data_IF_398016930098
#
_entry.id   IF_398016930098
#
_cell.length_a   1.000
_cell.length_b   1.000
_cell.length_c   1.000
_cell.angle_alpha   90.00
_cell.angle_beta   90.00
_cell.angle_gamma   90.00
#
_symmetry.space_group_name_H-M   'P 1'
#
loop_
_entity.id
_entity.type
_entity.pdbx_description
1 polymer ?
#
# COMPACT_ATOMS: atom_id res chain seq x y z
N UNK A 1 32.47 13.63 59.08
CA UNK A 1 31.28 14.19 59.02
C UNK A 1 30.06 13.84 58.12
N UNK A 2 28.80 13.21 58.35
CA UNK A 2 27.67 12.45 57.56
C UNK A 2 27.15 14.28 57.20
N UNK A 3 26.93 14.16 55.84
CA UNK A 3 26.15 15.32 55.05
C UNK A 3 24.99 15.87 55.69
N UNK A 4 25.03 16.91 56.04
CA UNK A 4 23.63 17.75 56.75
C UNK A 4 22.20 17.48 55.72
N UNK A 5 21.04 17.52 56.35
CA UNK A 5 20.31 17.00 55.62
C UNK A 5 20.01 18.11 54.37
N UNK A 6 19.79 18.95 54.40
CA UNK A 6 19.14 20.04 53.17
C UNK A 6 19.92 19.72 51.70
N UNK A 7 21.66 19.00 52.35
CA UNK A 7 22.29 18.87 50.78
C UNK A 7 21.52 17.48 50.23
N UNK A 8 21.61 16.59 50.43
CA UNK A 8 20.82 15.45 50.11
C UNK A 8 19.55 15.61 49.59
N UNK A 9 19.05 16.54 50.23
CA UNK A 9 17.56 16.79 49.40
C UNK A 9 17.77 18.11 47.76
N UNK A 10 18.83 18.34 47.76
CA UNK A 10 19.09 19.53 46.70
C UNK A 10 20.09 18.80 45.63
N UNK A 11 20.80 17.74 46.36
CA UNK A 11 21.22 16.30 45.23
C UNK A 11 20.52 15.99 44.88
N UNK A 12 19.65 14.97 45.21
CA UNK A 12 18.57 14.73 44.47
C UNK A 12 17.56 15.21 43.57
N UNK A 13 17.11 16.55 44.00
CA UNK A 13 16.14 17.46 43.10
C UNK A 13 17.00 17.18 41.84
N UNK A 14 18.74 17.70 42.15
CA UNK A 14 19.47 18.38 40.87
C UNK A 14 19.13 16.73 39.56
N UNK A 15 19.63 15.46 40.42
CA UNK A 15 19.70 14.41 40.04
C UNK A 15 18.29 14.16 39.43
N UNK A 16 17.34 14.47 39.75
CA UNK A 16 15.98 14.09 39.26
C UNK A 16 15.75 15.08 38.05
N UNK A 17 16.49 16.53 38.71
CA UNK A 17 16.31 16.84 37.11
C UNK A 17 16.65 16.68 35.59
N UNK A 18 18.38 16.48 36.20
CA UNK A 18 19.54 15.76 35.36
C UNK A 18 18.58 14.48 34.49
N UNK A 19 18.54 13.85 35.24
CA UNK A 19 18.02 12.18 34.68
C UNK A 19 16.22 12.65 34.42
N UNK A 20 14.89 12.84 34.92
CA UNK A 20 14.28 12.68 34.82
C UNK A 20 13.32 13.99 33.35
N UNK A 21 13.92 14.88 33.31
CA UNK A 21 13.58 15.80 32.38
C UNK A 21 13.76 15.75 31.26
N UNK A 22 15.24 14.88 30.40
CA UNK A 22 15.92 13.86 29.87
C UNK A 22 14.52 13.30 29.27
N UNK A 23 14.57 11.97 30.24
CA UNK A 23 13.73 10.66 29.93
C UNK A 23 12.08 11.00 29.65
N UNK A 24 11.66 12.35 30.67
CA UNK A 24 9.99 12.37 30.35
C UNK A 24 10.14 12.88 28.51
N UNK A 25 11.46 14.24 28.15
CA UNK A 25 11.28 14.14 27.05
C UNK A 25 11.81 13.08 25.70
N UNK A 26 12.16 12.04 26.41
CA UNK A 26 12.67 11.08 25.46
C UNK A 26 11.22 10.27 25.15
N UNK A 27 10.41 9.89 26.64
CA UNK A 27 9.43 9.47 26.45
C UNK A 27 8.12 10.10 25.20
N UNK A 28 8.49 11.28 25.70
CA UNK A 28 7.34 12.70 24.77
C UNK A 28 7.52 11.96 23.42
N UNK A 29 9.20 12.41 22.81
CA UNK A 29 9.20 12.22 21.82
C UNK A 29 8.76 10.81 20.93
N UNK A 30 9.17 9.42 22.05
CA UNK A 30 8.90 8.51 21.68
C UNK A 30 6.92 8.28 21.55
N UNK A 31 6.26 8.58 22.53
CA UNK A 31 5.21 9.04 22.25
C UNK A 31 4.07 9.56 21.12
N UNK A 32 4.56 10.83 21.09
CA UNK A 32 4.77 12.30 19.88
C UNK A 32 5.09 11.35 18.50
N UNK A 33 6.12 10.58 18.36
CA UNK A 33 6.19 9.66 17.13
C UNK A 33 5.65 8.53 16.85
N UNK A 34 4.86 7.56 18.18
CA UNK A 34 4.41 6.21 18.12
C UNK A 34 3.03 7.16 17.85
N UNK A 35 2.20 8.04 18.20
CA UNK A 35 0.62 9.01 18.13
C UNK A 35 1.25 9.46 16.22
N UNK A 36 1.95 9.68 15.89
CA UNK A 36 2.62 10.18 14.61
C UNK A 36 2.45 8.91 13.33
N UNK A 37 2.63 7.42 14.09
CA UNK A 37 2.45 6.55 13.25
C UNK A 37 1.43 5.61 13.21
N UNK A 38 0.56 5.91 14.78
CA UNK A 38 -0.85 5.18 14.56
C UNK A 38 -1.60 5.99 14.10
N UNK A 39 -1.47 7.04 12.97
CA UNK A 39 -1.98 7.81 11.89
C UNK A 39 -1.85 7.51 10.60
N UNK A 40 -2.19 6.10 10.29
CA UNK A 40 -1.85 5.35 9.19
C UNK A 40 -2.87 5.61 8.06
N UNK A 41 -3.91 6.67 8.57
CA UNK A 41 -4.33 7.55 8.08
C UNK A 41 -3.70 8.77 7.50
N UNK A 42 -2.77 8.66 6.48
CA UNK A 42 -2.79 9.80 5.43
C UNK A 42 -4.06 9.97 4.31
N UNK A 43 -4.73 11.09 4.95
CA UNK A 43 -5.86 11.44 4.04
C UNK A 43 -4.98 12.91 3.73
N UNK A 44 -5.26 13.15 2.38
CA UNK A 44 -5.21 14.04 2.01
C UNK A 44 -6.58 14.04 0.98
N UNK A 45 -7.58 14.91 1.59
CA UNK A 45 -8.60 14.94 1.08
C UNK A 45 -8.56 15.22 -0.37
N UNK A 46 -8.94 15.27 -1.86
CA UNK A 46 -10.06 15.44 -2.30
C UNK A 46 -9.97 14.61 -3.78
N UNK A 47 -10.50 13.60 -3.50
CA UNK A 47 -11.73 13.38 -4.27
C UNK A 47 -12.74 13.55 -3.73
N UNK A 48 -14.01 14.04 -3.46
CA UNK A 48 -15.38 13.43 -3.45
C UNK A 48 -15.64 12.31 -3.61
N UNK A 49 -15.38 11.20 -3.06
CA UNK A 49 -16.11 9.92 -3.01
C UNK A 49 -17.72 9.79 -3.40
N UNK A 50 -18.50 11.30 -3.85
CA UNK A 50 -20.14 11.22 -3.70
C UNK A 50 -19.70 11.30 -5.68
N UNK A 51 -19.01 11.17 -6.23
CA UNK A 51 -18.21 11.00 -7.92
C UNK A 51 -18.23 9.88 -8.21
N UNK A 52 -17.42 8.76 -7.43
CA UNK A 52 -17.45 7.47 -7.70
C UNK A 52 -18.85 6.60 -6.79
N UNK A 53 -19.26 7.43 -5.70
CA UNK A 53 -20.58 6.57 -5.63
C UNK A 53 -21.65 6.82 -6.65
N UNK A 54 -21.64 8.35 -7.42
CA UNK A 54 -22.52 8.51 -8.35
C UNK A 54 -22.50 7.90 -10.05
N UNK A 55 -21.72 7.17 -10.34
CA UNK A 55 -21.14 6.79 -11.67
C UNK A 55 -21.47 5.11 -11.76
N UNK A 56 -21.38 4.51 -11.18
CA UNK A 56 -21.03 3.20 -11.09
C UNK A 56 -22.40 2.09 -10.25
N UNK A 57 -23.38 1.99 -11.60
CA UNK A 57 -24.17 1.12 -11.06
C UNK A 57 -23.42 -0.70 -11.74
N UNK A 58 -21.69 -1.10 -10.87
CA UNK A 58 -21.27 -2.30 -11.22
C UNK A 58 -20.62 -2.70 -12.52
N UNK A 59 -19.60 -1.72 -12.96
CA UNK A 59 -18.80 -2.14 -14.01
C UNK A 59 -17.85 -2.89 -13.59
N UNK A 60 -18.39 -4.56 -13.60
CA UNK A 60 -17.35 -5.71 -13.15
C UNK A 60 -16.73 -6.31 -13.93
N UNK A 61 -16.46 -5.63 -15.69
CA UNK A 61 -15.41 -6.51 -16.77
C UNK A 61 -15.37 -4.53 -17.66
N UNK A 62 -13.85 -4.75 -17.32
CA UNK A 62 -13.39 -3.76 -17.66
C UNK A 62 -11.62 -3.93 -18.55
N UNK A 63 -11.38 -3.51 -19.64
CA UNK A 63 -10.45 -3.31 -20.42
C UNK A 63 -9.55 -2.42 -20.16
N UNK A 64 -8.12 -2.28 -19.60
CA UNK A 64 -7.53 -1.47 -19.46
C UNK A 64 -5.86 -1.82 -19.73
N UNK A 65 -5.49 -0.93 -20.92
CA UNK A 65 -4.58 -1.46 -21.68
C UNK A 65 -4.78 -2.93 -22.57
N UNK A 66 -4.16 -3.87 -22.31
CA UNK A 66 -4.15 -5.08 -22.77
C UNK A 66 -4.77 -6.11 -21.91
N UNK A 67 -5.22 -5.33 -20.23
CA UNK A 67 -5.80 -6.74 -19.92
C UNK A 67 -7.14 -6.41 -19.75
N UNK A 68 -7.97 -7.43 -19.31
CA UNK A 68 -9.38 -7.63 -19.06
C UNK A 68 -9.50 -7.91 -17.81
N UNK A 69 -10.08 -6.77 -17.11
CA UNK A 69 -9.99 -6.80 -15.72
C UNK A 69 -11.99 -7.44 -15.37
N UNK A 70 -11.75 -8.65 -14.69
CA UNK A 70 -13.35 -8.90 -14.01
C UNK A 70 -13.43 -8.65 -12.29
N UNK A 71 -14.10 -7.90 -12.11
CA UNK A 71 -14.34 -7.89 -10.47
C UNK A 71 -15.27 -8.49 -10.30
N UNK A 72 -14.68 -9.72 -8.81
CA UNK A 72 -15.56 -10.84 -8.54
C UNK A 72 -17.16 -9.61 -7.80
N UNK A 73 -17.65 -10.41 -7.11
CA UNK A 73 -19.05 -10.19 -6.33
C UNK A 73 -18.52 -9.04 -5.08
N UNK A 74 -18.52 -8.15 -4.68
CA UNK A 74 -18.30 -7.20 -3.54
C UNK A 74 -16.89 -6.65 -3.75
N UNK A 75 -16.57 -6.06 -4.99
CA UNK A 75 -15.52 -5.39 -6.01
C UNK A 75 -16.43 -4.89 -7.09
N UNK A 76 -15.69 -3.64 -7.43
CA UNK A 76 -16.17 -2.31 -8.15
C UNK A 76 -15.05 -2.33 -9.00
N UNK A 77 -14.90 -1.63 -10.69
CA UNK A 77 -14.25 -1.51 -11.25
C UNK A 77 -14.15 0.16 -11.25
N UNK A 78 -13.02 1.07 -11.25
CA UNK A 78 -13.23 2.60 -11.32
C UNK A 78 -12.26 2.82 -12.89
N UNK A 79 -13.53 2.79 -13.83
CA UNK A 79 -12.64 2.54 -14.92
C UNK A 79 -12.17 3.85 -15.68
N UNK A 80 -11.74 4.39 -16.91
CA UNK A 80 -11.23 5.73 -17.05
C UNK A 80 -10.60 6.83 -15.80
N UNK A 81 -10.01 6.32 -14.98
CA UNK A 81 -8.64 7.10 -14.31
C UNK A 81 -7.48 6.19 -14.75
N UNK A 82 -6.47 6.73 -14.77
CA UNK A 82 -4.68 6.52 -13.93
C UNK A 82 -4.64 6.86 -12.53
N UNK A 83 -4.41 6.28 -11.36
CA UNK A 83 -4.33 4.66 -11.67
C UNK A 83 -6.18 4.36 -11.77
N UNK A 84 -5.90 2.73 -12.33
CA UNK A 84 -7.22 2.35 -12.83
C UNK A 84 -7.75 1.52 -11.17
N UNK A 85 -8.60 1.62 -10.61
CA UNK A 85 -8.46 1.16 -9.66
C UNK A 85 -9.91 -0.36 -9.22
N UNK A 86 -9.95 -1.03 -8.41
CA UNK A 86 -10.51 -2.09 -7.95
C UNK A 86 -10.12 -2.26 -6.61
N UNK A 87 -11.40 -1.55 -6.20
CA UNK A 87 -12.02 -0.66 -4.59
C UNK A 87 -13.46 -2.00 -4.24
N UNK A 88 -13.80 -2.08 -2.96
CA UNK A 88 -14.58 -2.94 -2.17
C UNK A 88 -15.89 -2.33 -3.20
N UNK A 89 -16.58 -2.85 -2.63
CA UNK A 89 -18.19 -2.61 -3.21
C UNK A 89 -18.70 -1.37 -2.10
N UNK A 90 -18.61 -1.73 -0.72
CA UNK A 90 -18.99 -0.87 0.73
C UNK A 90 -18.08 -0.77 0.76
N UNK A 91 -17.74 0.39 0.87
CA UNK A 91 -16.38 1.65 1.76
C UNK A 91 -16.88 1.09 3.34
N UNK A 92 -15.64 1.00 3.58
CA UNK A 92 -15.84 0.80 5.57
C UNK A 92 -16.05 2.11 6.11
N UNK A 93 -15.72 3.18 5.77
CA UNK A 93 -16.21 4.69 6.41
C UNK A 93 -16.80 5.97 4.63
N UNK A 94 -17.28 6.97 5.03
CA UNK A 94 -17.29 7.55 3.89
C UNK A 94 -16.32 8.52 3.07
N UNK A 95 -15.33 8.19 3.83
CA UNK A 95 -13.66 8.26 3.05
C UNK A 95 -12.67 7.59 3.13
N UNK A 96 -12.92 6.06 3.39
CA UNK A 96 -11.80 5.15 3.63
C UNK A 96 -12.45 3.79 3.23
N UNK A 97 -11.83 2.62 1.74
CA UNK A 97 -11.27 1.91 1.93
C UNK A 97 -10.65 1.00 2.19
N UNK A 98 -11.08 0.07 3.38
CA UNK A 98 -10.29 -0.86 4.10
C UNK A 98 -9.39 -2.07 3.19
N UNK A 99 -10.04 -2.27 1.80
CA UNK A 99 -8.94 -2.83 0.76
C UNK A 99 -9.21 -2.29 -1.00
N UNK A 100 -8.21 -2.07 -1.35
CA UNK A 100 -8.05 -1.32 -2.49
C UNK A 100 -6.73 -1.73 -3.19
N UNK A 101 -6.97 -1.90 -4.50
CA UNK A 101 -5.75 -1.94 -6.01
C UNK A 101 -5.80 -1.15 -6.96
N UNK A 102 -4.48 -1.34 -7.52
CA UNK A 102 -4.21 0.07 -8.30
C UNK A 102 -3.35 -0.63 -9.56
N UNK A 103 -4.15 -0.53 -10.42
CA UNK A 103 -3.62 -0.79 -11.87
C UNK A 103 -2.72 0.84 -12.68
N UNK A 104 -1.42 0.46 -12.87
CA UNK A 104 -0.80 1.53 -13.08
C UNK A 104 0.63 0.91 -14.35
N UNK A 105 0.67 1.84 -15.36
CA UNK A 105 1.67 1.72 -16.18
C UNK A 105 2.81 1.35 -15.11
N UNK A 106 3.63 0.27 -15.87
CA UNK A 106 4.87 0.19 -15.61
C UNK A 106 5.78 1.10 -16.37
N UNK A 107 6.24 2.14 -16.07
CA UNK A 107 7.27 3.14 -16.69
C UNK A 107 9.21 2.59 -16.78
N UNK A 108 10.39 3.41 -16.83
CA UNK A 108 11.47 2.53 -16.71
C UNK A 108 11.72 3.25 -15.12
N UNK A 109 10.64 4.41 -14.72
CA UNK A 109 11.53 5.24 -13.66
C UNK A 109 10.57 4.26 -12.24
N UNK A 110 9.39 3.28 -12.55
CA UNK A 110 8.72 2.37 -11.84
C UNK A 110 10.01 1.01 -11.60
N UNK A 111 10.02 0.79 -12.58
CA UNK A 111 10.98 -0.42 -12.62
C UNK A 111 12.39 0.14 -11.61
N UNK A 112 12.76 0.79 -11.98
CA UNK A 112 14.28 1.22 -11.34
C UNK A 112 13.82 1.31 -9.66
N UNK A 113 12.48 2.11 -9.12
CA UNK A 113 11.99 2.30 -8.20
C UNK A 113 11.83 0.92 -7.16
N UNK A 114 11.01 -0.35 -8.19
CA UNK A 114 10.70 -1.71 -7.96
C UNK A 114 12.12 -2.24 -7.22
N UNK A 115 13.04 -2.25 -8.16
CA UNK A 115 14.17 -2.85 -7.97
C UNK A 115 15.22 -2.26 -7.21
N UNK A 116 15.12 -1.24 -6.76
CA UNK A 116 15.91 -0.58 -5.64
C UNK A 116 15.55 -0.66 -4.33
N UNK A 117 13.72 -0.72 -4.20
CA UNK A 117 13.69 -1.29 -3.16
C UNK A 117 13.34 -3.01 -3.11
N UNK A 118 13.87 -3.59 -4.17
CA UNK A 118 13.71 -4.72 -4.29
C UNK A 118 15.57 -5.65 -3.42
N UNK A 119 16.09 -4.62 -3.24
CA UNK A 119 17.43 -4.65 -2.43
C UNK A 119 17.18 -5.46 -1.37
N UNK A 120 15.87 -5.15 -0.71
CA UNK A 120 15.90 -6.06 0.50
C UNK A 120 15.23 -7.17 0.61
N UNK A 121 15.21 -7.28 -0.61
CA UNK A 121 14.20 -8.95 -0.78
C UNK A 121 15.10 -9.78 -0.06
N UNK A 122 16.13 -10.11 -0.04
CA UNK A 122 17.23 -11.41 0.06
C UNK A 122 17.11 -11.30 2.04
N UNK A 123 16.40 -10.32 2.52
CA UNK A 123 16.41 -10.13 4.18
C UNK A 123 15.40 -10.82 4.90
N UNK A 124 14.17 -11.50 4.19
CA UNK A 124 13.11 -11.95 5.01
C UNK A 124 12.66 -12.90 3.79
N UNK A 125 12.44 -13.74 4.08
CA UNK A 125 11.43 -15.27 3.00
C UNK A 125 10.02 -14.55 2.93
N UNK A 126 9.62 -14.73 1.90
CA UNK A 126 8.00 -14.09 1.57
C UNK A 126 8.14 -12.41 1.24
N UNK A 127 9.07 -11.59 0.90
CA UNK A 127 9.12 -10.39 1.03
C UNK A 127 9.51 -9.91 -0.55
N UNK A 128 9.69 -10.96 -1.69
CA UNK A 128 9.70 -10.93 -3.00
C UNK A 128 9.56 -11.81 -3.24
N UNK A 129 8.91 -12.46 -4.57
CA UNK A 129 8.76 -13.64 -5.27
C UNK A 129 8.45 -13.67 -6.70
N UNK A 130 8.32 -14.62 -7.43
CA UNK A 130 8.45 -14.04 -8.94
C UNK A 130 7.73 -16.07 -8.80
N UNK A 131 6.46 -15.32 -9.83
CA UNK A 131 6.07 -16.48 -10.49
C UNK A 131 5.54 -16.43 -11.94
N UNK A 132 5.09 -17.63 -12.47
CA UNK A 132 4.62 -17.77 -13.42
C UNK A 132 3.16 -17.50 -13.32
N UNK A 133 2.17 -16.70 -14.61
CA UNK A 133 0.97 -16.73 -14.64
C UNK A 133 0.41 -16.58 -16.20
N UNK A 134 0.57 -17.78 -16.70
CA UNK A 134 0.45 -17.98 -18.26
C UNK A 134 1.94 -18.11 -18.66
N UNK A 135 2.27 -17.28 -19.74
CA UNK A 135 3.62 -16.98 -20.08
C UNK A 135 4.39 -15.95 -19.92
N UNK A 136 3.46 -14.98 -18.97
CA UNK A 136 4.20 -14.14 -18.33
C UNK A 136 4.77 -14.39 -16.98
N UNK A 137 5.70 -13.59 -16.87
CA UNK A 137 6.77 -13.87 -15.53
C UNK A 137 6.17 -12.39 -14.66
N UNK A 138 5.42 -12.50 -13.17
CA UNK A 138 5.11 -11.65 -12.65
C UNK A 138 6.32 -11.63 -11.46
N UNK A 139 6.43 -10.59 -11.37
CA UNK A 139 7.33 -10.14 -10.11
C UNK A 139 6.74 -9.41 -9.29
N UNK A 140 6.58 -10.08 -8.34
CA UNK A 140 6.09 -9.38 -6.59
C UNK A 140 6.94 -9.28 -5.60
N UNK A 141 6.45 -8.08 -4.89
CA UNK A 141 7.20 -7.91 -3.31
C UNK A 141 5.95 -7.34 -2.56
N UNK A 142 6.20 -7.85 -1.06
CA UNK A 142 5.85 -6.51 -0.06
C UNK A 142 6.46 -5.33 0.12
N UNK A 143 5.92 -4.62 0.04
CA UNK A 143 6.35 -3.11 0.25
C UNK A 143 5.87 -2.80 2.05
N UNK A 144 7.24 -2.53 2.92
CA UNK A 144 7.26 -2.39 3.92
C UNK A 144 6.73 -0.68 4.51
N UNK A 145 6.34 -0.09 3.87
CA UNK A 145 5.92 1.63 4.30
C UNK A 145 6.54 2.19 2.97
N UNK A 146 7.01 1.95 2.09
CA UNK A 146 7.22 3.08 0.99
C UNK A 146 6.14 3.95 0.11
N UNK A 147 6.52 4.93 0.17
CA UNK A 147 5.43 5.58 -0.52
C UNK A 147 5.07 5.59 -2.04
N UNK A 148 4.07 5.49 -2.61
CA UNK A 148 4.29 5.66 -4.29
C UNK A 148 4.01 6.98 -5.20
N UNK A 149 4.82 7.65 -5.47
CA UNK A 149 4.54 8.97 -6.08
C UNK A 149 3.32 9.13 -7.03
N UNK A 150 3.23 7.65 -7.71
CA UNK A 150 1.85 7.75 -8.43
C UNK A 150 0.27 7.46 -7.58
N UNK A 151 0.29 7.76 -6.07
CA UNK A 151 -0.49 7.21 -5.17
C UNK A 151 -0.81 8.11 -3.99
N UNK A 152 -1.63 8.25 -3.55
CA UNK A 152 -2.17 9.19 -2.16
C UNK A 152 -1.88 8.11 -1.63
N UNK A 153 -1.81 6.65 -1.60
CA UNK A 153 -1.63 6.04 -0.22
C UNK A 153 -0.53 5.21 -0.62
N UNK A 154 0.00 4.10 0.58
CA UNK A 154 0.82 3.54 0.81
C UNK A 154 0.57 1.94 0.23
N UNK A 155 1.22 1.35 -0.60
CA UNK A 155 1.44 0.26 -1.18
C UNK A 155 1.68 -0.64 0.07
N UNK A 156 1.04 -1.88 0.30
CA UNK A 156 1.67 -2.72 1.00
C UNK A 156 2.07 -4.23 0.51
N UNK A 157 1.71 -4.08 -1.06
CA UNK A 157 2.25 -5.70 -2.08
C UNK A 157 2.29 -4.75 -3.53
N UNK A 158 3.45 -4.65 -4.36
CA UNK A 158 3.30 -4.69 -5.62
C UNK A 158 3.74 -5.71 -6.43
N UNK A 159 3.28 -5.60 -7.65
CA UNK A 159 3.44 -6.76 -8.32
C UNK A 159 3.80 -6.22 -9.99
N UNK A 160 4.66 -6.72 -10.52
CA UNK A 160 4.93 -6.03 -12.52
C UNK A 160 5.42 -7.33 -13.10
N UNK A 161 4.46 -6.99 -14.31
CA UNK A 161 4.55 -7.88 -15.67
C UNK A 161 5.05 -7.00 -16.65
N UNK A 162 6.25 -7.17 -16.72
CA UNK A 162 7.22 -6.17 -17.37
C UNK A 162 6.87 -6.47 -18.76
N UNK A 163 6.68 -7.48 -19.28
CA UNK A 163 6.64 -7.64 -21.27
C UNK A 163 5.05 -7.08 -21.14
N UNK A 164 4.45 -7.34 -20.37
CA UNK A 164 2.82 -6.32 -20.57
C UNK A 164 2.79 -4.65 -20.18
N UNK A 165 3.94 -4.31 -19.30
CA UNK A 165 4.14 -2.82 -19.37
C UNK A 165 3.13 -2.40 -18.51
N UNK A 166 2.64 -3.46 -17.07
CA UNK A 166 1.77 -3.32 -16.67
C UNK A 166 2.38 -2.89 -14.97
N UNK A 167 1.90 -2.61 -13.34
CA UNK A 167 2.13 -2.94 -12.28
C UNK A 167 0.65 -3.06 -11.80
N UNK A 168 0.49 -3.17 -10.52
CA UNK A 168 -0.51 -3.33 -9.48
C UNK A 168 0.58 -2.79 -8.26
N UNK A 169 -0.75 -1.99 -7.64
CA UNK A 169 -0.18 -1.95 -6.35
C UNK A 169 -1.84 -2.02 -5.12
N UNK A 170 -1.31 -3.17 -4.13
CA UNK A 170 -2.65 -3.71 -3.40
C UNK A 170 -2.39 -2.81 -1.91
N UNK A 171 -3.35 -1.85 -1.11
CA UNK A 171 -3.37 -2.08 0.70
C UNK A 171 -4.61 -2.58 0.71
N UNK A 172 -4.10 -3.59 1.55
CA UNK A 172 -5.40 -4.46 2.15
C UNK A 172 -4.67 -5.49 3.08
N UNK A 173 -5.63 -5.57 4.29
CA UNK A 173 -5.35 -6.86 5.16
C UNK A 173 -5.20 -8.32 4.41
N UNK A 174 -4.58 -9.51 4.87
CA UNK A 174 -3.90 -10.19 4.34
C UNK A 174 -4.75 -11.33 3.70
N UNK A 175 -6.27 -11.53 4.15
CA UNK A 175 -7.08 -12.19 3.19
C UNK A 175 -7.45 -11.05 1.66
N UNK A 176 -8.26 -9.87 2.00
CA UNK A 176 -8.54 -9.46 0.45
C UNK A 176 -7.30 -9.02 -0.49
N UNK A 177 -5.98 -9.08 0.22
CA UNK A 177 -4.73 -8.94 -0.20
C UNK A 177 -4.68 -10.45 -1.38
N UNK A 178 -5.15 -11.44 -1.21
CA UNK A 178 -4.90 -12.50 -1.94
C UNK A 178 -5.93 -12.62 -3.42
N UNK A 179 -7.34 -12.31 -2.56
CA UNK A 179 -8.37 -12.00 -3.93
C UNK A 179 -7.79 -11.01 -4.88
N UNK A 180 -7.24 -9.82 -4.33
CA UNK A 180 -7.19 -8.92 -5.65
C UNK A 180 -6.01 -9.32 -6.00
N UNK A 181 -4.70 -9.84 -5.56
CA UNK A 181 -3.82 -10.83 -6.00
C UNK A 181 -4.20 -11.28 -7.84
N UNK A 182 -4.93 -12.56 -7.37
CA UNK A 182 -6.27 -13.27 -7.81
C UNK A 182 -7.26 -12.72 -9.11
N UNK A 183 -7.52 -11.56 -8.81
CA UNK A 183 -8.24 -10.13 -9.79
C UNK A 183 -6.59 -10.05 -10.68
N UNK A 184 -5.76 -9.80 -10.17
CA UNK A 184 -4.74 -9.09 -11.29
C UNK A 184 -4.03 -10.50 -12.28
N UNK A 185 -3.89 -11.95 -11.72
CA UNK A 185 -3.41 -12.99 -12.24
C UNK A 185 -4.46 -13.15 -12.94
N UNK A 186 -5.44 -13.25 -12.82
CA UNK A 186 -7.17 -13.86 -14.21
C UNK A 186 -6.59 -12.75 -14.81
N UNK A 187 -6.59 -11.54 -14.56
CA UNK A 187 -6.52 -10.72 -15.48
C UNK A 187 -5.26 -10.78 -16.68
N UNK A 188 -3.91 -11.05 -16.11
CA UNK A 188 -2.84 -11.27 -16.94
C UNK A 188 -3.09 -12.56 -17.72
N UNK A 189 -3.54 -13.82 -17.06
CA UNK A 189 -3.66 -14.83 -17.83
C UNK A 189 -4.29 -14.95 -19.01
N UNK A 190 -5.47 -14.26 -19.01
CA UNK A 190 -6.53 -13.82 -20.27
C UNK A 190 -5.73 -12.98 -21.52
N UNK A 191 -4.22 -12.48 -20.99
CA UNK A 191 -4.04 -11.95 -22.33
C UNK A 191 -3.09 -13.13 -23.58
N UNK A 192 -2.85 -14.24 -22.67
CA UNK A 192 -2.48 -15.41 -23.16
C UNK A 192 -4.07 -15.97 -24.36
N UNK A 193 -4.58 -15.57 -23.79
CA UNK A 193 -6.58 -16.11 -24.21
C UNK A 193 -6.62 -15.21 -25.04
N UNK A 194 -6.35 -14.90 -25.95
CA UNK A 194 -6.47 -13.68 -26.93
C UNK A 194 -8.16 -13.99 -27.51
N UNK A 195 -9.29 -12.98 -27.68
CA UNK A 195 -10.32 -13.47 -28.54
C UNK A 195 -9.83 -13.05 -30.00
N UNK A 196 -10.31 -13.68 -30.88
CA UNK A 196 -9.88 -14.33 -32.12
C UNK A 196 -9.83 -13.20 -33.29
N UNK A 197 -8.72 -12.65 -33.61
CA UNK A 197 -8.78 -11.41 -34.78
C UNK A 197 -9.94 -11.48 -35.56
N UNK A 198 -10.72 -10.23 -35.94
CA UNK A 198 -11.80 -10.14 -36.52
C UNK A 198 -10.69 -10.14 -37.63
N UNK A 199 -11.16 -10.91 -38.50
CA UNK A 199 -10.82 -10.62 -40.55
C UNK A 199 -11.14 -9.72 -41.04
#
# INVERSE_FOLDING_TARGET
MPPSPPDVRRMLRDVGLVLGVPLLALAGLVTWGWQRFEGYDAEPARQPLAEVAARRDQVRDAYWYQLRILAPEGWVLAPNTTPFLVIEERPVSSSSWAARMAFLPLDSAAIARFDAAGAGCGLAEGRCWTERVGSHTVLCRRNSGQPDPDLDWTPHLECQVRDLTARIAINAPQGPTLELLDIFRAAVARTDSAPPTAP
#
